data_IF_808263520865
#
_entry.id   IF_808263520865
#
_cell.length_a   1.000
_cell.length_b   1.000
_cell.length_c   1.000
_cell.angle_alpha   90.00
_cell.angle_beta   90.00
_cell.angle_gamma   90.00
#
_symmetry.space_group_name_H-M   'P 1'
#
loop_
_entity.id
_entity.type
_entity.pdbx_description
1 polymer ?
#
# COMPACT_ATOMS: atom_id res chain seq x y z
N UNK A 1 -25.70 18.63 19.27
CA UNK A 1 -24.75 18.85 18.15
C UNK A 1 -25.35 17.57 16.82
N UNK A 2 -25.69 18.09 15.95
CA UNK A 2 -25.76 18.30 14.97
C UNK A 2 -24.96 17.40 13.51
N UNK A 3 -24.36 16.42 13.80
CA UNK A 3 -22.85 15.92 12.69
C UNK A 3 -23.62 16.22 11.12
N UNK A 4 -23.35 17.19 10.54
CA UNK A 4 -23.64 17.20 9.11
C UNK A 4 -22.23 17.00 8.81
N UNK A 5 -22.40 15.21 8.13
CA UNK A 5 -21.54 14.87 7.66
C UNK A 5 -22.25 15.11 5.59
N UNK A 6 -20.85 15.81 5.24
CA UNK A 6 -20.78 15.82 3.81
C UNK A 6 -20.77 14.49 3.35
N UNK A 7 -21.53 14.06 3.14
CA UNK A 7 -21.00 12.42 2.30
C UNK A 7 -20.41 12.40 1.10
N UNK A 8 -19.20 11.81 1.12
CA UNK A 8 -18.61 11.94 -0.35
C UNK A 8 -18.72 10.15 -0.40
N UNK A 9 -18.80 10.53 -1.73
CA UNK A 9 -18.74 8.49 -2.09
C UNK A 9 -17.66 8.33 -1.65
N UNK A 10 -17.13 6.97 -1.12
CA UNK A 10 -15.98 6.46 -0.79
C UNK A 10 -15.20 5.83 -1.96
N UNK A 11 -13.91 6.25 -2.45
CA UNK A 11 -13.02 5.77 -3.36
C UNK A 11 -12.88 4.31 -2.87
N UNK A 12 -12.72 3.52 -3.67
CA UNK A 12 -12.34 1.91 -3.46
C UNK A 12 -11.48 1.60 -4.37
N UNK A 13 -10.39 0.69 -3.55
CA UNK A 13 -8.73 0.82 -4.04
C UNK A 13 -8.76 -1.12 -4.12
N UNK A 14 -9.26 -1.96 -5.21
CA UNK A 14 -9.36 -3.37 -4.89
C UNK A 14 -7.81 -3.59 -4.88
N UNK A 15 -7.79 -4.49 -4.21
CA UNK A 15 -6.21 -5.05 -3.72
C UNK A 15 -5.90 -6.35 -4.67
N UNK A 16 -5.33 -6.00 -5.66
CA UNK A 16 -4.70 -6.87 -6.44
C UNK A 16 -3.37 -8.13 -5.82
N UNK A 17 -2.78 -7.29 -5.14
CA UNK A 17 -1.86 -7.71 -4.46
C UNK A 17 -0.88 -8.98 -5.23
N UNK A 18 -0.83 -9.45 -4.76
CA UNK A 18 0.11 -11.05 -5.37
C UNK A 18 -0.90 -12.19 -5.68
N UNK A 19 -2.30 -11.72 -6.19
CA UNK A 19 -3.18 -12.97 -6.57
C UNK A 19 -3.11 -13.43 -8.14
N UNK A 20 -2.24 -12.80 -8.32
CA UNK A 20 -1.89 -12.86 -10.03
C UNK A 20 -0.71 -13.86 -9.98
N UNK A 21 -0.32 -14.66 -8.96
CA UNK A 21 0.73 -15.92 -8.68
C UNK A 21 1.62 -15.73 -9.60
N UNK A 22 2.58 -14.73 -10.14
CA UNK A 22 3.31 -14.30 -10.93
C UNK A 22 3.08 -14.29 -11.93
N UNK A 23 1.80 -14.67 -12.91
CA UNK A 23 1.72 -14.38 -14.13
C UNK A 23 0.80 -12.80 -14.55
N UNK A 24 1.71 -12.61 -15.40
CA UNK A 24 1.68 -11.31 -15.81
C UNK A 24 -0.35 -11.50 -16.59
N UNK A 25 -0.48 -12.32 -17.20
CA UNK A 25 -1.55 -12.16 -18.01
C UNK A 25 -2.81 -12.61 -17.13
N UNK A 26 -2.81 -13.12 -16.17
CA UNK A 26 -4.05 -13.38 -14.82
C UNK A 26 -3.73 -11.80 -14.22
N UNK A 27 -2.76 -11.22 -13.82
CA UNK A 27 -2.73 -9.60 -13.30
C UNK A 27 -3.65 -8.70 -14.20
N UNK A 28 -3.09 -9.24 -15.50
CA UNK A 28 -4.25 -8.01 -16.45
C UNK A 28 -5.85 -8.26 -16.59
N UNK A 29 -6.32 -9.81 -15.98
CA UNK A 29 -6.93 -10.09 -15.81
C UNK A 29 -7.96 -9.55 -14.69
N UNK A 30 -7.46 -9.55 -13.97
CA UNK A 30 -7.53 -8.82 -12.50
C UNK A 30 -7.83 -7.49 -12.08
N UNK A 31 -7.55 -6.86 -13.22
CA UNK A 31 -7.21 -5.30 -13.29
C UNK A 31 -8.57 -5.08 -14.38
N UNK A 32 -8.88 -6.01 -15.12
CA UNK A 32 -9.94 -5.73 -15.88
C UNK A 32 -11.35 -6.32 -15.19
N UNK A 33 -11.43 -7.52 -14.04
CA UNK A 33 -12.52 -7.42 -13.04
C UNK A 33 -12.63 -6.79 -12.47
N UNK A 34 -11.37 -6.14 -11.58
CA UNK A 34 -11.32 -4.85 -10.75
C UNK A 34 -12.74 -3.60 -11.17
N UNK A 35 -11.91 -3.13 -12.67
CA UNK A 35 -12.80 -2.56 -13.20
C UNK A 35 -14.09 -2.88 -13.52
N UNK A 36 -14.65 -3.80 -13.96
CA UNK A 36 -16.20 -4.30 -14.25
C UNK A 36 -17.01 -4.10 -13.06
N UNK A 37 -16.10 -4.28 -12.05
CA UNK A 37 -17.01 -4.37 -10.19
C UNK A 37 -16.81 -2.96 -9.98
N UNK A 38 -16.47 -2.18 -10.65
CA UNK A 38 -16.92 -0.55 -10.22
C UNK A 38 -15.43 0.40 -9.89
N UNK A 39 -14.33 -0.73 -9.68
CA UNK A 39 -13.20 -0.27 -9.03
C UNK A 39 -12.46 1.11 -9.68
N UNK A 40 -12.41 1.99 -8.80
CA UNK A 40 -11.52 3.12 -9.58
C UNK A 40 -9.77 3.06 -9.56
N UNK A 41 -9.40 2.22 -8.74
CA UNK A 41 -8.16 1.85 -8.36
C UNK A 41 -7.57 0.37 -8.27
N UNK A 42 -6.75 0.14 -8.41
CA UNK A 42 -6.14 -1.31 -8.47
C UNK A 42 -4.73 -1.38 -7.77
N UNK A 43 -4.39 -1.70 -6.95
CA UNK A 43 -3.28 -2.04 -5.92
C UNK A 43 -2.50 -3.05 -6.18
N UNK A 44 -1.22 -3.55 -6.27
CA UNK A 44 -0.28 -4.40 -6.36
C UNK A 44 0.86 -4.31 -5.00
N UNK A 45 1.73 -4.90 -5.03
CA UNK A 45 2.65 -5.28 -4.22
C UNK A 45 4.32 -5.20 -4.92
N UNK A 46 4.95 -4.49 -4.44
CA UNK A 46 6.39 -4.39 -4.83
C UNK A 46 7.49 -4.44 -3.47
N UNK A 47 7.98 -5.16 -3.92
CA UNK A 47 9.03 -5.98 -2.63
C UNK A 47 9.84 -6.47 -3.22
N UNK A 48 11.80 -5.89 -2.45
CA UNK A 48 12.97 -6.39 -2.75
C UNK A 48 12.85 -6.92 -1.65
N UNK A 49 12.89 -9.11 -2.19
CA UNK A 49 12.95 -9.80 -0.84
C UNK A 49 14.13 -10.02 -0.19
N UNK A 50 15.16 -9.36 -0.87
CA UNK A 50 16.49 -9.43 0.00
C UNK A 50 17.11 -8.21 0.97
N UNK A 51 15.99 -7.21 0.49
CA UNK A 51 16.34 -5.91 1.59
C UNK A 51 15.19 -6.40 2.67
N UNK A 52 14.24 -7.36 2.30
CA UNK A 52 13.50 -7.06 4.02
C UNK A 52 13.26 -8.79 4.37
N UNK A 53 14.22 -9.88 3.84
CA UNK A 53 14.30 -10.71 4.43
C UNK A 53 15.96 -11.09 5.09
N UNK A 54 16.08 -11.60 6.37
CA UNK A 54 17.35 -11.97 6.50
C UNK A 54 17.88 -13.03 5.72
N UNK A 55 18.87 -13.38 5.81
CA UNK A 55 19.34 -14.78 5.11
C UNK A 55 18.79 -16.06 5.42
N UNK A 56 18.86 -16.06 7.23
CA UNK A 56 17.60 -17.24 7.39
C UNK A 56 16.25 -17.40 7.02
N UNK A 57 15.26 -16.27 7.11
CA UNK A 57 13.97 -16.13 6.78
C UNK A 57 14.06 -16.71 5.24
N UNK A 58 15.14 -15.96 4.41
CA UNK A 58 14.85 -16.47 3.05
C UNK A 58 15.08 -17.46 2.71
N UNK A 59 16.01 -18.55 3.62
CA UNK A 59 16.45 -20.14 3.12
C UNK A 59 15.56 -20.73 3.84
N UNK A 60 14.72 -20.61 4.51
CA UNK A 60 13.38 -21.22 5.49
C UNK A 60 12.71 -21.68 4.51
N UNK A 61 12.41 -23.19 4.70
CA UNK A 61 11.39 -23.89 3.79
C UNK A 61 9.87 -22.71 3.78
N UNK A 62 9.20 -22.49 2.69
CA UNK A 62 7.66 -22.63 2.85
C UNK A 62 6.88 -23.32 3.16
N UNK A 63 6.36 -22.52 4.73
CA UNK A 63 5.68 -23.21 5.61
C UNK A 63 4.42 -24.27 5.27
N UNK A 64 3.94 -23.78 3.87
CA UNK A 64 2.90 -24.75 3.13
C UNK A 64 3.16 -24.73 1.96
N UNK A 65 4.15 -26.20 1.91
CA UNK A 65 5.20 -26.54 0.97
C UNK A 65 4.13 -26.65 -0.43
N UNK A 66 2.79 -27.14 -0.54
CA UNK A 66 1.81 -27.19 -1.59
C UNK A 66 1.61 -26.15 -2.29
N UNK A 67 1.58 -24.91 -1.44
CA UNK A 67 1.35 -23.69 -2.27
C UNK A 67 2.45 -22.72 -2.81
N UNK A 68 3.81 -23.67 -2.77
CA UNK A 68 5.08 -23.05 -2.45
C UNK A 68 5.61 -22.86 -4.36
N UNK A 69 6.16 -21.30 -4.81
CA UNK A 69 6.36 -21.62 -6.09
C UNK A 69 8.38 -21.96 -5.85
N UNK A 70 8.70 -22.15 -4.81
CA UNK A 70 10.32 -22.25 -4.43
C UNK A 70 10.24 -23.37 -3.45
N UNK A 71 11.67 -23.39 -3.54
CA UNK A 71 12.57 -24.45 -2.65
C UNK A 71 12.00 -23.53 -1.07
N UNK A 72 12.03 -22.28 -1.11
CA UNK A 72 12.60 -21.72 0.10
C UNK A 72 11.47 -20.46 0.08
N UNK A 73 11.15 -19.85 1.17
CA UNK A 73 10.13 -18.65 1.30
C UNK A 73 10.59 -17.60 0.47
N UNK A 74 12.09 -17.17 0.25
CA UNK A 74 12.65 -16.33 -0.36
C UNK A 74 11.97 -16.37 -2.07
N UNK A 75 12.59 -17.01 -2.73
CA UNK A 75 12.16 -18.27 -3.93
C UNK A 75 10.88 -17.90 -4.27
N UNK A 76 10.33 -18.56 -2.89
CA UNK A 76 8.60 -18.27 -3.59
C UNK A 76 8.07 -16.74 -3.33
N UNK A 77 8.64 -15.93 -2.73
CA UNK A 77 8.35 -14.46 -2.42
C UNK A 77 8.87 -13.46 -3.91
N UNK A 78 10.36 -14.42 -4.44
CA UNK A 78 10.53 -13.42 -5.85
C UNK A 78 9.74 -13.98 -6.65
N UNK A 79 9.21 -15.40 -6.86
CA UNK A 79 8.36 -15.69 -7.94
C UNK A 79 7.11 -14.87 -7.98
N UNK A 80 6.44 -14.56 -7.00
CA UNK A 80 5.28 -13.29 -6.94
C UNK A 80 6.05 -12.34 -7.12
N UNK A 81 6.58 -11.68 -7.06
CA UNK A 81 7.21 -10.48 -7.61
C UNK A 81 7.38 -9.87 -9.30
N UNK A 82 6.62 -8.87 -9.77
CA UNK A 82 6.63 -8.55 -11.00
C UNK A 82 8.39 -7.50 -10.87
N UNK A 83 8.93 -7.18 -11.90
CA UNK A 83 9.67 -6.50 -12.06
C UNK A 83 9.57 -4.91 -12.52
N UNK A 84 10.28 -3.82 -12.52
CA UNK A 84 10.06 -2.16 -12.57
C UNK A 84 9.44 -2.11 -14.02
N UNK A 85 9.71 -3.00 -15.10
CA UNK A 85 9.29 -2.71 -16.44
C UNK A 85 7.85 -3.29 -16.47
N UNK A 86 7.62 -4.63 -15.93
CA UNK A 86 6.58 -5.07 -15.87
C UNK A 86 5.56 -4.33 -14.81
N UNK A 87 5.75 -3.80 -13.85
CA UNK A 87 5.09 -2.50 -13.40
C UNK A 87 4.29 -1.55 -14.15
N UNK A 88 4.95 -1.09 -14.56
CA UNK A 88 5.12 -0.16 -15.65
C UNK A 88 4.20 0.20 -17.06
N UNK A 89 4.33 -1.65 -17.71
CA UNK A 89 3.46 -1.89 -18.45
C UNK A 89 1.61 -1.97 -18.22
N UNK A 90 1.19 -2.77 -16.52
CA UNK A 90 1.08 -2.71 -15.78
C UNK A 90 0.01 -1.61 -15.81
N UNK A 91 0.79 -0.42 -15.49
CA UNK A 91 0.13 0.84 -15.04
C UNK A 91 -0.12 1.43 -16.63
N UNK A 92 0.14 1.41 -17.79
CA UNK A 92 -0.01 1.76 -18.93
C UNK A 92 -1.35 0.59 -19.50
N UNK A 93 -1.34 -0.30 -19.10
CA UNK A 93 -2.43 -1.23 -19.60
C UNK A 93 -3.44 -0.48 -18.66
N UNK A 94 -3.98 -0.52 -17.32
CA UNK A 94 -4.70 0.77 -16.54
C UNK A 94 -4.44 1.95 -17.26
N UNK A 95 -3.88 2.85 -17.46
CA UNK A 95 -4.13 3.98 -18.41
C UNK A 95 -5.48 3.66 -19.78
N UNK A 96 -4.90 2.74 -20.17
CA UNK A 96 -5.66 2.48 -21.41
C UNK A 96 -6.97 2.21 -21.42
N UNK A 97 -7.53 1.52 -20.57
CA UNK A 97 -8.57 1.15 -20.32
C UNK A 97 -9.53 1.88 -19.06
N UNK A 98 -8.46 2.82 -18.53
CA UNK A 98 -8.98 3.90 -17.53
C UNK A 98 -9.63 3.56 -16.21
N UNK A 99 -8.72 3.02 -15.36
CA UNK A 99 -8.74 2.58 -14.45
C UNK A 99 -7.32 3.13 -13.81
N UNK A 100 -7.20 3.31 -12.47
CA UNK A 100 -5.91 3.99 -11.43
C UNK A 100 -5.33 2.75 -11.59
N UNK A 101 -3.23 2.76 -12.00
CA UNK A 101 -3.21 2.02 -11.02
C UNK A 101 -1.95 2.27 -10.18
N UNK A 102 -1.78 1.50 -8.95
CA UNK A 102 -1.01 1.86 -7.97
C UNK A 102 -0.30 0.42 -7.08
N UNK A 103 0.58 0.56 -6.09
CA UNK A 103 1.41 -0.53 -5.69
C UNK A 103 1.91 -0.15 -4.24
N UNK A 104 1.92 -1.05 -3.44
CA UNK A 104 2.25 -1.13 -2.25
C UNK A 104 3.86 -1.03 -2.62
N UNK A 105 4.54 -0.11 -1.55
CA UNK A 105 5.99 -0.42 -1.44
C UNK A 105 6.48 -0.72 -0.07
N UNK A 106 7.43 -2.04 0.06
CA UNK A 106 8.13 -2.08 1.36
C UNK A 106 9.19 -1.74 1.97
N UNK A 107 10.31 -1.05 1.47
CA UNK A 107 11.89 -0.85 1.53
C UNK A 107 11.74 0.28 0.81
N UNK A 108 13.38 0.50 0.59
CA UNK A 108 13.44 1.81 0.10
C UNK A 108 14.13 2.09 -1.26
N UNK A 109 15.11 0.13 -1.76
CA UNK A 109 14.72 0.29 -3.38
C UNK A 109 13.50 0.31 -4.19
N UNK A 110 12.56 -0.85 -3.57
CA UNK A 110 11.01 -0.73 -4.08
C UNK A 110 10.60 0.74 -4.61
N UNK A 111 10.75 1.58 -3.28
CA UNK A 111 10.51 3.07 -3.43
C UNK A 111 10.62 3.68 -4.65
N UNK A 112 12.48 3.46 -4.97
CA UNK A 112 13.50 4.47 -5.82
C UNK A 112 12.97 4.02 -7.31
N UNK A 113 12.38 2.65 -7.29
CA UNK A 113 12.04 1.50 -8.45
C UNK A 113 10.87 2.42 -8.73
N UNK A 114 9.23 2.57 -8.11
CA UNK A 114 8.38 3.03 -8.29
C UNK A 114 8.00 3.92 -8.27
N UNK A 115 8.90 4.97 -8.21
CA UNK A 115 8.66 7.00 -8.32
C UNK A 115 8.69 6.73 -9.46
N UNK A 116 9.97 5.97 -10.51
CA UNK A 116 10.21 6.07 -11.84
C UNK A 116 9.34 6.65 -13.07
N UNK A 117 8.27 6.10 -12.92
CA UNK A 117 7.16 5.98 -13.76
C UNK A 117 5.93 7.03 -13.27
N UNK A 118 5.86 7.41 -11.77
CA UNK A 118 5.27 8.43 -10.91
C UNK A 118 4.14 7.78 -11.44
N UNK A 119 3.59 6.61 -10.12
CA UNK A 119 2.28 6.39 -10.46
C UNK A 119 1.00 7.50 -9.23
N UNK A 120 -0.50 7.41 -9.37
CA UNK A 120 -0.95 8.73 -9.25
C UNK A 120 -0.63 8.48 -7.62
N UNK A 121 -0.38 7.41 -6.84
CA UNK A 121 -0.23 7.11 -5.54
C UNK A 121 0.79 6.24 -5.35
N UNK A 122 1.33 5.82 -4.15
CA UNK A 122 2.17 4.86 -3.53
C UNK A 122 1.58 4.26 -1.86
N UNK A 123 1.27 3.11 -1.76
CA UNK A 123 1.14 2.88 -0.22
C UNK A 123 2.10 2.25 -0.06
N UNK A 124 2.28 2.45 1.45
CA UNK A 124 3.22 2.00 2.61
C UNK A 124 2.41 1.13 3.50
N UNK A 125 2.81 -0.06 3.88
CA UNK A 125 2.01 -0.93 4.72
C UNK A 125 2.23 -0.42 6.18
N UNK A 126 1.72 -1.09 7.11
CA UNK A 126 1.86 -0.55 8.19
C UNK A 126 3.40 -1.61 8.79
N UNK A 127 3.64 -2.71 8.30
CA UNK A 127 4.82 -3.38 8.32
C UNK A 127 5.94 -2.31 8.22
N UNK A 128 5.75 -1.36 7.58
CA UNK A 128 7.12 -0.68 7.04
C UNK A 128 6.87 0.93 7.33
N UNK A 129 5.71 1.34 7.77
CA UNK A 129 5.33 2.72 8.34
C UNK A 129 6.18 3.59 8.83
N UNK A 130 7.19 2.98 9.82
CA UNK A 130 7.93 3.62 10.82
C UNK A 130 9.61 3.60 9.96
N UNK A 131 9.51 3.31 8.86
CA UNK A 131 10.49 3.34 7.87
C UNK A 131 11.01 4.80 7.01
N UNK A 132 11.59 5.06 7.72
CA UNK A 132 11.56 6.97 8.13
C UNK A 132 12.55 6.86 6.72
N UNK A 133 13.50 5.88 6.42
CA UNK A 133 14.72 6.11 5.22
C UNK A 133 13.72 6.17 4.25
N UNK A 134 12.29 5.68 4.05
CA UNK A 134 11.61 4.78 2.44
C UNK A 134 10.79 6.35 2.40
N UNK A 135 10.28 6.43 3.73
CA UNK A 135 9.63 7.37 3.94
C UNK A 135 9.58 9.06 3.80
N UNK A 136 11.56 8.93 3.60
CA UNK A 136 12.28 10.20 2.95
C UNK A 136 12.03 10.35 1.40
N UNK A 137 12.44 9.10 1.17
CA UNK A 137 12.55 9.04 -0.62
C UNK A 137 11.35 9.26 -1.41
N UNK A 138 10.02 8.94 -0.64
CA UNK A 138 8.20 9.26 -1.01
C UNK A 138 8.02 10.63 -1.03
N UNK A 139 8.94 11.03 0.39
CA UNK A 139 8.62 13.01 0.87
C UNK A 139 9.56 13.80 -0.27
N UNK A 140 10.45 13.17 -0.33
CA UNK A 140 11.75 14.26 -0.96
C UNK A 140 11.64 14.09 -2.92
N UNK A 141 11.48 12.70 -3.05
CA UNK A 141 12.09 12.43 -4.28
C UNK A 141 10.31 11.74 -4.84
N UNK A 142 9.04 11.66 -4.81
CA UNK A 142 7.76 11.77 -5.57
C UNK A 142 7.14 12.41 -4.75
N UNK A 143 6.13 12.72 -6.40
CA UNK A 143 5.18 13.83 -6.67
C UNK A 143 3.72 13.31 -6.50
N UNK A 144 3.96 12.00 -6.38
CA UNK A 144 2.39 11.39 -5.98
C UNK A 144 1.79 11.49 -4.14
N UNK A 145 0.60 11.37 -4.50
CA UNK A 145 0.21 10.93 -3.11
C UNK A 145 0.61 9.66 -2.13
N UNK A 146 1.24 10.13 -0.86
CA UNK A 146 1.71 9.14 -0.47
C UNK A 146 0.28 8.39 0.75
N UNK A 147 0.03 7.16 0.71
CA UNK A 147 -1.09 6.26 1.24
C UNK A 147 -0.33 5.75 2.43
N UNK A 148 -0.70 5.62 3.74
CA UNK A 148 0.09 4.96 5.01
C UNK A 148 -0.65 4.49 5.62
N UNK A 149 -0.59 3.33 6.03
CA UNK A 149 -1.64 2.37 6.96
C UNK A 149 -0.80 2.29 7.92
N UNK A 150 -1.65 2.71 9.21
CA UNK A 150 -1.12 2.66 11.08
C UNK A 150 -1.50 1.65 11.58
N UNK A 151 -1.96 -0.11 11.22
CA UNK A 151 -1.63 -0.76 11.78
C UNK A 151 -0.48 -1.17 12.63
N UNK A 152 -0.74 -1.70 13.55
CA UNK A 152 0.58 -1.53 15.17
C UNK A 152 1.50 -0.71 14.86
N UNK A 153 0.66 0.46 14.74
CA UNK A 153 1.35 1.74 15.05
C UNK A 153 0.96 2.51 16.56
N UNK A 154 1.62 2.98 17.43
CA UNK A 154 1.28 4.04 18.82
C UNK A 154 1.16 5.20 18.27
N UNK A 155 0.14 5.74 18.84
CA UNK A 155 -0.46 7.11 18.61
C UNK A 155 0.97 7.94 18.24
N UNK A 156 1.91 7.91 19.73
CA UNK A 156 3.27 8.92 19.19
C UNK A 156 3.29 8.36 17.90
N UNK A 157 3.64 7.51 16.88
CA UNK A 157 4.61 6.91 15.72
C UNK A 157 3.44 7.68 14.69
N UNK A 158 2.47 7.85 14.97
CA UNK A 158 1.45 8.37 13.90
C UNK A 158 1.51 9.75 13.79
N UNK A 159 2.22 10.08 15.32
CA UNK A 159 2.78 11.71 15.05
C UNK A 159 3.66 12.19 14.59
N UNK A 160 4.77 11.25 15.00
CA UNK A 160 6.06 11.82 14.08
C UNK A 160 6.06 11.40 12.50
N UNK A 161 5.52 10.45 12.05
CA UNK A 161 4.86 10.07 10.78
C UNK A 161 4.09 11.48 10.16
N UNK A 162 3.24 11.95 10.79
CA UNK A 162 2.71 13.62 10.31
C UNK A 162 3.43 14.75 10.29
N UNK A 163 4.19 14.74 11.62
CA UNK A 163 5.29 15.78 11.57
C UNK A 163 6.32 15.77 10.50
N UNK A 164 6.98 14.63 10.11
CA UNK A 164 7.84 14.61 9.15
C UNK A 164 7.17 14.57 8.05
N UNK A 165 6.06 14.98 7.29
CA UNK A 165 5.62 14.93 6.11
C UNK A 165 5.52 16.87 6.24
N UNK A 166 4.62 17.14 7.69
CA UNK A 166 5.01 18.65 7.86
C UNK A 166 5.49 19.48 8.09
N UNK A 167 7.05 18.60 8.22
CA UNK A 167 8.26 19.97 8.08
C UNK A 167 8.29 20.06 6.74
N UNK A 168 7.70 19.67 5.72
CA UNK A 168 8.14 20.01 4.10
C UNK A 168 6.67 20.41 3.41
N UNK A 169 5.84 20.27 4.47
CA UNK A 169 4.31 21.70 4.01
C UNK A 169 3.38 20.38 3.38
N UNK A 170 3.96 18.88 3.40
CA UNK A 170 3.57 17.57 2.36
C UNK A 170 2.37 16.98 2.90
N UNK A 171 2.27 16.92 4.15
CA UNK A 171 0.62 15.93 5.26
C UNK A 171 -0.48 16.53 4.37
N UNK A 172 -0.68 17.88 4.39
CA UNK A 172 -2.22 18.41 3.84
C UNK A 172 -2.54 18.23 2.61
N UNK A 173 -1.21 18.41 1.47
CA UNK A 173 -1.52 18.14 0.24
C UNK A 173 -1.10 16.77 -0.54
N UNK A 174 -0.79 15.60 0.40
CA UNK A 174 -0.65 14.41 -0.10
C UNK A 174 -0.26 13.14 0.38
N UNK A 175 -0.28 13.34 1.66
CA UNK A 175 -0.43 12.49 2.88
C UNK A 175 -1.87 11.78 3.37
N UNK A 176 -1.75 10.40 3.19
CA UNK A 176 -3.47 10.00 3.25
C UNK A 176 -2.88 9.10 4.36
N UNK A 177 -3.68 8.65 5.37
CA UNK A 177 -3.36 7.37 6.58
C UNK A 177 -4.43 7.00 6.56
N UNK A 178 -4.62 5.36 6.90
CA UNK A 178 -5.35 4.56 7.36
C UNK A 178 -5.73 3.84 8.48
N UNK A 179 -7.00 3.82 8.89
CA UNK A 179 -6.97 3.18 9.98
C UNK A 179 -7.16 1.63 9.29
N UNK A 180 -6.33 0.99 10.06
CA UNK A 180 -6.10 -0.56 9.60
C UNK A 180 -5.53 -1.29 10.96
N UNK A 181 -6.59 -2.18 11.35
CA UNK A 181 -6.22 -3.77 11.96
C UNK A 181 -5.47 -4.47 11.53
N UNK A 182 -4.26 -4.50 11.71
CA UNK A 182 -3.30 -6.19 11.48
C UNK A 182 -3.64 -7.62 11.47
N UNK A 183 -4.37 -8.23 10.93
CA UNK A 183 -4.44 -9.45 10.89
C UNK A 183 -5.00 -10.15 9.45
N UNK A 184 -4.80 -11.26 9.12
CA UNK A 184 -5.19 -11.57 8.00
C UNK A 184 -5.18 -13.28 8.31
N UNK A 185 -6.99 -13.66 8.63
CA UNK A 185 -7.90 -12.58 8.48
C UNK A 185 -7.83 -11.82 9.60
N UNK A 186 -8.75 -10.55 9.71
CA UNK A 186 -9.44 -9.81 11.09
C UNK A 186 -10.46 -10.40 11.51
N UNK A 187 -10.95 -10.81 12.32
CA UNK A 187 -12.49 -11.10 13.00
C UNK A 187 -12.91 -10.10 13.21
N UNK A 188 -14.25 -10.07 12.64
CA UNK A 188 -15.12 -9.06 12.67
C UNK A 188 -15.10 -8.11 13.74
N UNK A 189 -15.09 -8.99 15.23
CA UNK A 189 -15.13 -8.33 16.17
C UNK A 189 -14.18 -7.72 16.61
N UNK A 190 -12.64 -7.29 15.84
CA UNK A 190 -11.38 -6.70 15.89
C UNK A 190 -11.14 -5.50 15.03
N UNK A 191 -11.84 -5.28 13.87
CA UNK A 191 -12.50 -4.16 13.22
C UNK A 191 -12.85 -3.32 13.78
N UNK A 192 -11.15 -2.46 14.29
CA UNK A 192 -12.28 -1.15 14.79
C UNK A 192 -12.39 -0.01 14.08
N UNK A 193 -13.33 -0.09 13.17
CA UNK A 193 -14.04 1.15 12.08
C UNK A 193 -14.50 1.95 12.89
N UNK A 194 -14.45 2.41 14.22
CA UNK A 194 -14.86 3.55 14.62
C UNK A 194 -13.20 4.47 14.85
N UNK A 195 -12.00 4.14 14.91
CA UNK A 195 -10.50 4.28 14.84
C UNK A 195 -10.27 5.48 13.34
N UNK A 196 -11.60 5.66 12.82
CA UNK A 196 -11.63 6.70 11.97
C UNK A 196 -11.62 7.77 12.38
N UNK A 197 -12.63 7.72 12.85
CA UNK A 197 -13.20 9.11 13.68
C UNK A 197 -11.99 9.56 14.71
N UNK A 198 -11.69 8.53 15.56
CA UNK A 198 -10.06 9.47 16.08
C UNK A 198 -9.11 10.06 14.98
N UNK A 199 -8.84 9.32 14.28
CA UNK A 199 -8.02 9.82 13.13
C UNK A 199 -8.70 10.99 11.94
N UNK A 200 -10.12 11.09 12.11
CA UNK A 200 -10.36 12.48 11.69
C UNK A 200 -10.34 13.21 12.46
N UNK A 201 -10.37 13.43 14.12
CA UNK A 201 -10.70 14.46 15.21
C UNK A 201 -8.86 14.65 15.25
N UNK A 202 -7.96 13.97 15.31
CA UNK A 202 -6.59 14.14 15.29
C UNK A 202 -6.04 15.18 14.26
N UNK A 203 -6.06 14.16 13.19
CA UNK A 203 -5.14 14.32 11.78
C UNK A 203 -6.19 15.08 10.57
N UNK A 204 -7.62 14.83 10.63
CA UNK A 204 -7.99 15.00 9.26
C UNK A 204 -8.30 16.91 8.69
N UNK A 205 -7.35 17.32 9.22
CA UNK A 205 -7.13 19.21 9.33
C UNK A 205 -5.25 19.20 8.54
N UNK A 206 -4.82 18.31 9.20
CA UNK A 206 -3.47 18.22 8.99
C UNK A 206 -3.08 17.34 7.71
N UNK A 207 -3.64 16.04 7.63
CA UNK A 207 -3.32 15.42 6.34
C UNK A 207 -4.49 15.82 5.12
N UNK A 208 -4.19 15.10 4.07
CA UNK A 208 -5.19 14.88 2.68
C UNK A 208 -6.28 14.29 3.11
N UNK A 209 -5.79 13.10 3.20
CA UNK A 209 -7.04 12.08 3.40
C UNK A 209 -7.28 11.33 4.50
N UNK A 210 -8.17 10.65 5.36
CA UNK A 210 -8.24 9.55 6.05
C UNK A 210 -9.05 8.45 5.15
N UNK A 211 -8.49 7.30 5.45
CA UNK A 211 -9.52 6.00 4.82
C UNK A 211 -9.42 4.83 5.75
N UNK A 212 -9.90 3.82 5.18
CA UNK A 212 -9.81 2.48 5.73
C UNK A 212 -8.59 1.87 4.97
N UNK A 213 -8.13 0.38 5.74
CA UNK A 213 -7.88 -0.41 5.19
C UNK A 213 -7.85 -1.46 6.09
N UNK A 214 -8.49 -2.53 5.30
CA UNK A 214 -8.90 -3.84 5.60
C UNK A 214 -8.07 -4.84 4.93
#
# INVERSE_FOLDING_TARGET
MSFQFDYKEPKIIAEIGCNHMGEFDIAKELIDLAKQSGAKYVKFQKRNNKELLTEEQYNTPHPVAYNSYGLTYGEHREYLEFNTEQHKELKNYCDSIGIVYSTSVWDVTSAKEMITFNPEFLKVPSACNNNFEMLKVLRDEYSGQVQLSIGMTLKEEVEEIVKFFEETNQAKTRLLIYSCTSGYPVPAKDVALLEINWLYDNYGKRVNEIGFSG
#
